data_IF_664327716442
#
_entry.id   IF_664327716442
#
_cell.length_a   1.000
_cell.length_b   1.000
_cell.length_c   1.000
_cell.angle_alpha   90.00
_cell.angle_beta   90.00
_cell.angle_gamma   90.00
#
_symmetry.space_group_name_H-M   'P 1'
#
loop_
_entity.id
_entity.type
_entity.pdbx_description
1 polymer ?
#
# COMPACT_ATOMS: atom_id res chain seq x y z
N UNK A 1 43.59 -22.64 23.82
CA UNK A 1 42.53 -22.75 24.37
C UNK A 1 41.30 -21.58 24.07
N UNK A 2 42.46 -20.92 22.66
CA UNK A 2 41.71 -20.74 21.67
C UNK A 2 41.03 -21.13 20.36
N UNK A 3 41.39 -22.57 19.84
CA UNK A 3 40.42 -22.93 18.76
C UNK A 3 39.07 -23.49 19.46
N UNK A 4 38.69 -24.05 20.23
CA UNK A 4 36.97 -24.15 20.63
C UNK A 4 36.44 -22.35 20.69
N UNK A 5 36.76 -21.59 21.48
CA UNK A 5 36.14 -20.22 21.20
C UNK A 5 35.93 -20.19 19.97
N UNK A 6 36.92 -19.88 19.07
CA UNK A 6 36.65 -19.30 17.48
C UNK A 6 35.63 -20.42 16.78
N UNK A 7 35.37 -21.60 17.27
CA UNK A 7 34.96 -23.03 16.39
C UNK A 7 33.08 -22.86 16.90
N UNK A 8 33.03 -22.22 18.47
CA UNK A 8 31.95 -22.18 19.02
C UNK A 8 31.38 -20.52 18.31
N UNK A 9 32.36 -19.54 18.49
CA UNK A 9 31.63 -18.20 17.82
C UNK A 9 31.52 -18.51 16.31
N UNK A 10 32.21 -19.26 15.82
CA UNK A 10 31.76 -19.63 13.99
C UNK A 10 30.56 -19.83 13.72
N UNK A 11 29.84 -20.95 14.49
CA UNK A 11 28.99 -21.97 14.70
C UNK A 11 27.71 -20.88 15.20
N UNK A 12 27.69 -19.87 16.03
CA UNK A 12 27.10 -18.67 16.92
C UNK A 12 26.50 -17.91 15.41
N UNK A 13 27.73 -17.08 14.73
CA UNK A 13 27.65 -16.36 13.69
C UNK A 13 26.65 -17.30 12.58
N UNK A 14 26.98 -18.20 12.00
CA UNK A 14 26.20 -19.35 11.38
C UNK A 14 24.61 -19.30 11.60
N UNK A 15 24.52 -19.70 12.63
CA UNK A 15 22.96 -19.90 13.47
C UNK A 15 22.33 -18.96 13.56
N UNK A 16 22.83 -17.19 13.88
CA UNK A 16 22.49 -15.95 14.20
C UNK A 16 21.82 -15.66 12.82
N UNK A 17 23.06 -15.79 11.60
CA UNK A 17 22.98 -14.96 10.21
C UNK A 17 21.96 -15.73 9.56
N UNK A 18 21.38 -16.90 9.89
CA UNK A 18 20.64 -18.20 9.05
C UNK A 18 19.58 -17.96 9.77
N UNK A 19 18.91 -17.29 11.06
CA UNK A 19 17.68 -16.83 11.57
C UNK A 19 17.50 -15.70 10.90
N UNK A 20 18.67 -14.43 10.85
CA UNK A 20 18.00 -13.40 10.32
C UNK A 20 17.98 -13.51 8.86
N UNK A 21 19.04 -13.98 8.51
CA UNK A 21 18.33 -14.13 6.58
C UNK A 21 16.70 -14.69 6.62
N UNK A 22 16.16 -15.61 7.52
CA UNK A 22 15.07 -16.20 7.59
C UNK A 22 13.50 -15.31 8.29
N UNK A 23 13.61 -14.30 9.03
CA UNK A 23 13.31 -13.05 9.63
C UNK A 23 12.81 -12.14 8.17
N UNK A 24 14.47 -12.00 7.79
CA UNK A 24 14.28 -10.74 6.79
C UNK A 24 13.36 -10.88 5.01
N UNK A 25 13.61 -12.82 4.91
CA UNK A 25 12.84 -13.25 3.98
C UNK A 25 11.08 -12.93 4.18
N UNK A 26 11.02 -13.67 5.73
CA UNK A 26 9.70 -13.77 5.78
C UNK A 26 8.98 -11.88 6.03
N UNK A 27 9.94 -11.58 6.34
CA UNK A 27 9.71 -9.87 6.36
C UNK A 27 9.77 -8.78 5.55
N UNK A 28 10.26 -9.37 4.32
CA UNK A 28 10.06 -8.92 2.78
C UNK A 28 8.92 -9.41 2.31
N UNK A 29 8.74 -11.19 2.10
CA UNK A 29 7.36 -11.33 1.62
C UNK A 29 6.29 -10.73 2.03
N UNK A 30 6.24 -10.39 3.39
CA UNK A 30 4.83 -9.79 3.95
C UNK A 30 4.88 -8.58 3.75
N UNK A 31 5.77 -7.69 3.14
CA UNK A 31 5.72 -6.35 3.08
C UNK A 31 4.93 -6.44 1.43
N UNK A 32 5.74 -7.27 0.71
CA UNK A 32 5.52 -7.52 -0.71
C UNK A 32 3.95 -8.14 -1.50
N UNK A 33 3.41 -8.69 -0.21
CA UNK A 33 1.96 -9.54 -0.24
C UNK A 33 1.10 -8.06 0.51
N UNK A 34 1.62 -7.05 1.19
CA UNK A 34 0.56 -5.51 1.63
C UNK A 34 0.91 -4.63 0.37
N UNK A 35 1.90 -4.56 -0.08
CA UNK A 35 2.41 -3.73 -1.45
C UNK A 35 1.06 -4.54 -2.49
N UNK A 36 1.05 -5.23 -3.12
CA UNK A 36 0.59 -5.87 -3.63
C UNK A 36 -1.15 -5.76 -3.50
N UNK A 37 -1.55 -6.22 -2.21
CA UNK A 37 -2.67 -5.93 -1.58
C UNK A 37 -3.45 -4.60 -1.89
N UNK A 38 -2.55 -3.30 -1.89
CA UNK A 38 -2.98 -1.95 -1.74
C UNK A 38 -3.18 -1.78 -3.11
N UNK A 39 -2.11 -2.28 -3.67
CA UNK A 39 -2.35 -1.81 -5.75
C UNK A 39 -3.32 -2.60 -6.06
N UNK A 40 -4.02 -3.93 -5.72
CA UNK A 40 -5.56 -4.23 -6.22
C UNK A 40 -6.49 -3.22 -5.88
N UNK A 41 -6.43 -2.80 -4.55
CA UNK A 41 -7.27 -2.16 -3.78
C UNK A 41 -7.48 -0.56 -4.65
N UNK A 42 -6.59 -0.31 -5.11
CA UNK A 42 -6.71 1.61 -6.21
C UNK A 42 -7.07 1.32 -7.24
N UNK A 43 -6.55 -0.44 -8.04
CA UNK A 43 -7.21 -0.86 -9.16
C UNK A 43 -9.13 -0.97 -9.05
N UNK A 44 -9.48 -1.62 -7.91
CA UNK A 44 -11.06 -1.61 -7.55
C UNK A 44 -11.63 -0.43 -7.61
N UNK A 45 -11.02 0.66 -6.73
CA UNK A 45 -11.45 2.42 -6.36
C UNK A 45 -11.57 2.72 -7.98
N UNK A 46 -10.60 2.46 -8.85
CA UNK A 46 -10.65 3.04 -10.06
C UNK A 46 -11.90 2.29 -10.97
N UNK A 47 -11.91 1.03 -10.58
CA UNK A 47 -13.25 0.27 -11.06
C UNK A 47 -14.43 1.17 -10.57
N UNK A 48 -14.97 0.96 -9.88
CA UNK A 48 -15.99 1.36 -9.23
C UNK A 48 -15.85 3.04 -9.56
N UNK A 49 -15.10 4.25 -9.75
CA UNK A 49 -15.41 4.82 -10.33
C UNK A 49 -15.67 5.18 -11.65
N UNK A 50 -15.27 4.11 -12.94
CA UNK A 50 -16.00 3.69 -13.73
C UNK A 50 -16.96 3.27 -13.55
N UNK A 51 -17.87 2.37 -13.03
CA UNK A 51 -18.96 1.34 -13.24
C UNK A 51 -19.76 2.73 -12.29
N UNK A 52 -19.50 3.88 -11.84
CA UNK A 52 -20.80 4.96 -11.46
C UNK A 52 -20.90 5.53 -12.51
N UNK A 53 -19.20 6.33 -13.16
CA UNK A 53 -19.87 7.12 -14.58
C UNK A 53 -20.33 6.76 -15.56
N UNK A 54 -20.60 5.08 -15.93
CA UNK A 54 -21.59 4.51 -16.35
C UNK A 54 -22.75 4.49 -16.03
N UNK A 55 -22.92 3.86 -14.80
CA UNK A 55 -24.27 4.14 -13.91
C UNK A 55 -24.59 5.44 -14.43
N UNK A 56 -24.31 6.93 -14.13
CA UNK A 56 -24.60 7.77 -14.23
C UNK A 56 -25.34 8.24 -15.80
N UNK A 57 -24.37 7.61 -16.59
CA UNK A 57 -25.23 8.03 -17.44
C UNK A 57 -26.33 6.96 -18.11
N UNK A 58 -26.04 5.66 -17.82
CA UNK A 58 -27.10 4.58 -17.89
C UNK A 58 -28.68 5.21 -17.36
N UNK A 59 -28.35 5.67 -16.00
CA UNK A 59 -29.68 5.48 -15.10
C UNK A 59 -30.80 6.43 -15.44
N UNK A 60 -30.93 7.97 -16.77
CA UNK A 60 -31.61 8.03 -17.73
C UNK A 60 -31.97 9.43 -16.82
N UNK A 61 -32.24 9.88 -15.69
CA UNK A 61 -32.30 10.98 -15.03
C UNK A 61 -31.86 11.92 -15.45
N UNK A 62 -31.95 13.22 -15.97
CA UNK A 62 -30.82 14.36 -16.39
C UNK A 62 -30.34 14.72 -15.29
N UNK A 63 -30.93 14.59 -14.19
CA UNK A 63 -30.11 14.86 -12.69
C UNK A 63 -29.07 14.28 -12.05
N UNK A 64 -29.04 12.66 -12.56
CA UNK A 64 -28.06 12.40 -12.15
C UNK A 64 -26.57 12.13 -13.35
N UNK A 65 -26.71 12.29 -14.43
CA UNK A 65 -26.10 12.84 -15.43
C UNK A 65 -25.20 13.97 -14.95
N UNK A 66 -26.07 15.04 -14.96
CA UNK A 66 -25.00 16.30 -14.10
C UNK A 66 -24.61 16.20 -13.18
N UNK A 67 -24.39 15.05 -12.17
CA UNK A 67 -23.63 14.45 -10.99
C UNK A 67 -22.17 14.09 -11.63
N UNK A 68 -22.03 14.03 -12.75
CA UNK A 68 -20.68 13.33 -13.24
C UNK A 68 -19.51 14.36 -13.36
N UNK A 69 -19.43 15.88 -13.37
CA UNK A 69 -18.63 16.48 -13.34
C UNK A 69 -18.29 16.36 -11.43
N UNK A 70 -18.58 16.33 -10.99
CA UNK A 70 -18.83 15.95 -8.86
C UNK A 70 -18.18 14.62 -9.04
N UNK A 71 -18.14 13.57 -9.35
CA UNK A 71 -17.72 12.56 -9.72
C UNK A 71 -16.37 12.32 -10.35
N UNK A 72 -16.14 13.11 -11.34
CA UNK A 72 -14.41 13.56 -11.99
C UNK A 72 -13.54 14.44 -10.72
N UNK A 73 -14.42 15.38 -10.55
CA UNK A 73 -14.02 16.40 -9.36
C UNK A 73 -13.68 15.31 -8.40
N UNK A 74 -13.98 14.74 -7.62
CA UNK A 74 -13.95 13.52 -6.44
C UNK A 74 -13.05 12.89 -6.77
N UNK A 75 -12.82 12.21 -8.08
CA UNK A 75 -11.80 11.44 -8.47
C UNK A 75 -10.74 12.02 -8.64
N UNK A 76 -10.48 13.31 -9.03
CA UNK A 76 -9.39 14.31 -9.60
C UNK A 76 -8.97 15.15 -8.23
N UNK A 77 -9.85 15.07 -7.19
CA UNK A 77 -8.90 15.57 -5.70
C UNK A 77 -8.16 13.91 -4.87
N UNK A 78 -8.49 13.02 -5.53
CA UNK A 78 -8.23 11.23 -4.41
C UNK A 78 -6.68 11.94 -5.10
N UNK A 79 -6.16 12.13 -6.05
CA UNK A 79 -5.08 12.19 -7.07
C UNK A 79 -4.13 13.14 -6.49
N UNK A 80 -5.15 14.68 -6.61
CA UNK A 80 -4.67 15.71 -6.67
C UNK A 80 -3.88 16.23 -4.68
N UNK A 81 -4.95 15.60 -4.45
CA UNK A 81 -4.84 16.29 -2.69
C UNK A 81 -5.13 15.39 -1.75
N UNK A 82 -5.71 13.77 -1.91
CA UNK A 82 -5.80 12.75 -0.90
C UNK A 82 -4.73 12.39 -1.27
N UNK A 83 -3.67 11.95 -2.11
CA UNK A 83 -2.49 10.79 -2.48
C UNK A 83 -1.43 11.58 -2.18
N UNK A 84 -0.72 12.94 -2.03
CA UNK A 84 0.09 13.30 -0.69
C UNK A 84 0.10 14.06 0.27
N UNK A 85 -1.43 13.75 0.93
CA UNK A 85 -1.69 14.14 2.33
C UNK A 85 -1.23 12.41 2.86
N UNK A 86 -2.07 11.51 2.11
CA UNK A 86 -2.25 10.12 2.78
C UNK A 86 -0.47 9.33 3.03
N UNK A 87 0.88 9.96 2.35
CA UNK A 87 2.08 9.74 2.36
C UNK A 87 2.59 10.03 3.33
N UNK A 88 1.90 11.07 4.21
CA UNK A 88 2.18 11.63 5.89
C UNK A 88 1.41 10.96 6.55
N UNK A 89 0.07 10.14 6.77
CA UNK A 89 -0.99 9.61 7.53
C UNK A 89 -2.10 10.65 7.80
N UNK A 90 -2.39 11.25 6.49
CA UNK A 90 -3.47 12.46 6.46
C UNK A 90 -4.64 12.08 5.49
N UNK A 91 -5.26 12.63 5.11
CA UNK A 91 -6.80 12.86 4.40
C UNK A 91 -6.97 13.96 3.65
N UNK A 92 -8.19 13.60 2.67
CA UNK A 92 -8.63 15.02 1.94
C UNK A 92 -9.93 15.30 2.57
N UNK A 93 -9.90 16.59 3.15
CA UNK A 93 -11.01 17.04 3.15
C UNK A 93 -12.46 17.46 2.20
N UNK A 94 -11.57 17.89 0.99
CA UNK A 94 -12.27 17.98 -0.61
C UNK A 94 -12.99 16.91 -0.80
N UNK A 95 -11.82 15.81 -1.05
CA UNK A 95 -12.81 14.46 -1.23
C UNK A 95 -13.08 13.98 -0.99
N UNK A 96 -13.57 14.04 0.91
CA UNK A 96 -14.77 13.76 1.68
C UNK A 96 -15.81 14.75 1.01
N UNK A 97 -15.76 16.20 1.16
CA UNK A 97 -16.80 16.88 0.91
C UNK A 97 -17.50 16.51 -0.68
N UNK A 98 -16.36 16.26 -1.65
CA UNK A 98 -16.78 15.96 -2.89
C UNK A 98 -17.93 14.54 -3.02
N UNK A 99 -17.24 13.78 -2.15
CA UNK A 99 -18.11 12.02 -1.79
C UNK A 99 -19.62 12.51 -1.56
N UNK A 100 -19.33 13.31 -0.17
CA UNK A 100 -21.09 13.99 0.28
C UNK A 100 -21.96 14.64 -0.51
N UNK A 101 -21.00 15.39 -1.32
CA UNK A 101 -22.05 16.14 -3.12
C UNK A 101 -22.31 15.01 -3.76
N UNK A 102 -21.68 13.91 -4.01
CA UNK A 102 -22.34 12.92 -4.94
C UNK A 102 -23.23 12.25 -4.46
N UNK A 103 -23.15 11.49 -3.01
CA UNK A 103 -23.57 10.71 -2.37
C UNK A 103 -25.23 11.12 -1.90
N UNK A 104 -24.94 12.47 -1.82
CA UNK A 104 -26.48 13.45 -1.59
C UNK A 104 -27.50 13.61 -2.86
N UNK A 105 -26.24 13.81 -4.26
CA UNK A 105 -27.08 13.64 -5.39
C UNK A 105 -27.42 12.78 -6.30
N UNK A 106 -26.94 11.38 -5.57
CA UNK A 106 -27.43 10.34 -5.92
C UNK A 106 -28.49 10.08 -5.09
N UNK A 107 -28.49 9.87 -3.88
CA UNK A 107 -29.68 9.71 -2.58
C UNK A 107 -31.20 10.28 -3.13
N UNK A 108 -30.77 11.59 -3.34
CA UNK A 108 -32.34 12.32 -4.16
C UNK A 108 -33.05 12.22 -5.11
N UNK A 109 -32.30 11.41 -6.08
CA UNK A 109 -32.63 11.58 -7.20
C UNK A 109 -34.25 10.72 -7.02
N UNK A 110 -35.21 10.82 -8.26
CA UNK A 110 -36.11 10.55 -8.07
C UNK A 110 -36.53 9.36 -9.31
N UNK A 111 -36.89 8.46 -8.85
CA UNK A 111 -36.61 7.12 -9.77
C UNK A 111 -38.17 6.43 -9.93
N UNK A 112 -38.74 6.48 -11.09
CA UNK A 112 -39.93 6.22 -11.24
C UNK A 112 -40.35 5.33 -12.22
N UNK A 113 -39.39 4.27 -12.58
CA UNK A 113 -39.64 3.02 -13.33
C UNK A 113 -39.01 2.19 -12.97
N UNK A 114 -39.62 0.43 -13.15
CA UNK A 114 -38.90 -0.50 -12.01
C UNK A 114 -37.49 -0.88 -12.69
N UNK A 115 -36.85 -0.37 -14.01
CA UNK A 115 -35.37 -0.62 -14.77
C UNK A 115 -34.85 0.62 -14.08
N UNK A 116 -35.41 1.66 -14.06
CA UNK A 116 -34.44 2.63 -13.03
C UNK A 116 -34.13 2.34 -11.61
N UNK A 117 -34.95 1.34 -11.31
CA UNK A 117 -34.98 1.09 -9.58
C UNK A 117 -33.83 0.18 -9.71
N UNK A 118 -33.86 -0.60 -10.79
CA UNK A 118 -32.67 -2.07 -10.13
C UNK A 118 -31.08 -1.27 -11.05
N UNK A 119 -31.15 -0.16 -11.51
CA UNK A 119 -30.01 0.17 -12.06
C UNK A 119 -29.99 1.73 -10.65
N UNK A 120 -30.53 1.84 -10.17
CA UNK A 120 -30.14 3.17 -9.34
C UNK A 120 -29.82 2.64 -8.02
N UNK A 121 -30.63 1.18 -7.37
CA UNK A 121 -30.01 0.25 -6.19
C UNK A 121 -28.45 -0.30 -6.99
N UNK A 122 -27.98 -0.83 -8.47
CA UNK A 122 -26.38 -0.71 -8.86
C UNK A 122 -25.58 0.45 -8.20
N UNK A 123 -25.98 2.09 -8.58
CA UNK A 123 -25.38 3.14 -8.38
C UNK A 123 -25.09 3.14 -7.33
N UNK A 124 -26.08 3.04 -6.26
CA UNK A 124 -25.53 3.03 -4.63
C UNK A 124 -24.86 1.75 -4.15
N UNK A 125 -25.31 0.61 -4.21
CA UNK A 125 -23.89 -0.05 -4.16
C UNK A 125 -22.81 0.32 -4.54
N UNK A 126 -22.47 0.50 -5.63
CA UNK A 126 -21.29 1.02 -6.16
C UNK A 126 -20.80 2.42 -5.43
N UNK A 127 -21.71 3.13 -5.21
CA UNK A 127 -21.27 4.35 -4.18
C UNK A 127 -20.94 3.99 -2.68
N UNK A 128 -21.58 3.35 -1.83
CA UNK A 128 -21.04 2.52 -0.58
C UNK A 128 -19.62 1.84 -0.63
N UNK A 129 -19.73 0.54 -1.89
CA UNK A 129 -18.09 -0.31 -1.81
C UNK A 129 -17.47 1.08 -2.04
N UNK A 130 -17.98 2.28 -2.65
CA UNK A 130 -16.58 3.22 -2.97
C UNK A 130 -15.81 3.79 -2.00
N UNK A 131 -17.15 4.16 -0.77
CA UNK A 131 -16.36 4.51 0.66
C UNK A 131 -15.56 3.93 1.12
N UNK A 132 -15.87 2.22 1.26
CA UNK A 132 -15.27 1.37 2.21
C UNK A 132 -13.85 0.60 1.29
N UNK A 133 -13.73 1.28 0.15
CA UNK A 133 -12.45 1.21 -0.99
C UNK A 133 -11.67 2.18 -0.52
N UNK A 134 -12.00 3.57 -0.47
CA UNK A 134 -11.38 4.46 0.41
C UNK A 134 -10.83 4.30 1.44
N UNK A 135 -11.83 4.17 2.54
CA UNK A 135 -11.86 4.00 4.17
C UNK A 135 -9.80 2.80 3.75
N UNK A 136 -10.66 1.69 3.47
CA UNK A 136 -9.69 0.48 3.35
C UNK A 136 -8.50 1.09 3.01
N UNK A 137 -8.22 1.53 1.83
CA UNK A 137 -6.77 2.44 1.42
C UNK A 137 -6.26 3.29 2.33
N UNK A 138 -7.34 4.33 3.21
CA UNK A 138 -6.65 5.14 3.73
C UNK A 138 -5.98 4.88 5.32
N UNK A 139 -6.71 3.28 5.81
CA UNK A 139 -6.20 2.65 6.77
C UNK A 139 -4.76 1.87 6.52
N UNK A 140 -4.50 1.59 5.36
CA UNK A 140 -3.94 0.81 4.85
C UNK A 140 -2.61 1.90 4.32
N UNK A 141 -2.42 3.03 4.22
CA UNK A 141 -1.89 4.07 4.26
C UNK A 141 -0.77 4.34 5.52
N UNK A 142 -1.51 3.46 6.62
CA UNK A 142 -0.56 3.47 7.67
C UNK A 142 0.14 2.04 8.13
N UNK A 143 0.08 1.15 7.20
CA UNK A 143 0.49 -0.16 7.41
C UNK A 143 2.26 0.17 7.65
N UNK A 144 3.01 -0.79 8.39
CA UNK A 144 4.52 -0.81 8.29
C UNK A 144 4.43 -2.37 8.80
N UNK A 145 5.54 -2.78 8.68
CA UNK A 145 6.27 -4.07 9.39
C UNK A 145 6.02 -3.93 10.87
N UNK A 146 5.12 -4.61 11.37
CA UNK A 146 5.15 -4.61 13.08
C UNK A 146 6.02 -4.73 14.04
N UNK A 147 6.60 -3.56 14.81
CA UNK A 147 7.69 -3.29 15.59
C UNK A 147 8.27 -4.50 15.94
N UNK A 148 7.66 -5.76 16.50
CA UNK A 148 8.41 -7.14 16.67
C UNK A 148 9.07 -7.39 15.78
N UNK A 149 9.57 -7.71 14.25
CA UNK A 149 10.40 -7.82 13.32
C UNK A 149 11.17 -6.69 13.68
N UNK A 150 11.54 -5.49 13.68
CA UNK A 150 12.54 -4.65 13.68
C UNK A 150 13.44 -5.01 15.02
N UNK A 151 12.09 -5.29 15.87
CA UNK A 151 12.99 -5.71 17.31
C UNK A 151 13.84 -7.13 17.12
N UNK A 152 13.44 -7.76 16.39
CA UNK A 152 14.42 -9.67 16.10
C UNK A 152 15.12 -8.75 14.90
N UNK A 153 15.34 -8.21 14.18
CA UNK A 153 16.40 -7.89 13.21
C UNK A 153 17.41 -7.31 13.40
N UNK A 154 17.04 -6.42 14.70
CA UNK A 154 17.66 -5.65 15.68
C UNK A 154 18.54 -6.05 16.55
N UNK A 155 17.89 -6.37 16.97
CA UNK A 155 18.82 -7.87 18.30
C UNK A 155 19.11 -9.00 17.57
N UNK A 156 18.86 -9.53 16.37
CA UNK A 156 20.30 -10.53 15.93
C UNK A 156 21.24 -9.86 15.44
N UNK A 157 21.06 -8.54 14.98
CA UNK A 157 21.98 -7.47 14.36
C UNK A 157 23.12 -7.03 15.65
N UNK A 158 22.57 -7.10 16.54
CA UNK A 158 23.70 -6.79 17.77
C UNK A 158 24.25 -8.01 17.89
N UNK A 159 23.72 -8.87 17.96
CA UNK A 159 24.16 -10.36 18.55
C UNK A 159 25.40 -11.03 17.77
N UNK A 160 25.21 -10.42 16.25
CA UNK A 160 26.24 -10.67 15.23
C UNK A 160 27.55 -9.89 15.93
N UNK A 161 27.58 -8.74 16.50
CA UNK A 161 28.80 -7.89 16.66
C UNK A 161 29.34 -8.43 17.54
N UNK A 162 29.07 -9.36 18.65
CA UNK A 162 30.07 -9.63 19.74
C UNK A 162 30.59 -11.35 19.21
N UNK A 163 29.89 -11.75 18.50
CA UNK A 163 30.37 -12.96 17.50
C UNK A 163 31.71 -12.90 16.53
N UNK A 164 30.90 -11.83 15.73
CA UNK A 164 32.20 -11.52 14.70
C UNK A 164 33.02 -11.32 15.58
N UNK A 165 33.58 -10.60 16.41
CA UNK A 165 34.27 -10.05 17.07
C UNK A 165 35.28 -11.33 17.55
N UNK A 166 34.58 -12.19 18.54
CA UNK A 166 35.40 -13.37 18.52
C UNK A 166 36.39 -14.38 17.85
N UNK A 167 35.72 -14.12 16.30
CA UNK A 167 36.17 -14.80 15.25
C UNK A 167 37.63 -14.27 15.03
N UNK A 168 38.47 -15.20 14.74
CA UNK A 168 40.01 -15.17 14.26
C UNK A 168 40.13 -14.19 12.81
N UNK A 169 41.12 -13.38 12.99
CA UNK A 169 41.61 -12.24 11.95
C UNK A 169 42.02 -13.12 11.12
N UNK A 170 41.86 -13.03 10.27
CA UNK A 170 42.58 -12.95 8.66
C UNK A 170 41.65 -12.10 7.59
N UNK A 171 42.90 -11.98 6.66
CA UNK A 171 42.16 -10.46 5.43
C UNK A 171 40.76 -11.60 4.54
N UNK A 172 40.84 -12.72 4.20
CA UNK A 172 40.06 -13.90 4.12
C UNK A 172 38.75 -13.94 4.78
N UNK A 173 38.81 -13.94 6.29
CA UNK A 173 37.71 -14.01 7.27
C UNK A 173 37.20 -12.47 7.15
N UNK A 174 37.89 -11.25 6.76
CA UNK A 174 37.37 -9.93 6.95
C UNK A 174 36.55 -9.72 6.07
N UNK A 175 37.07 -9.84 4.77
CA UNK A 175 36.45 -10.15 3.16
C UNK A 175 34.87 -11.13 3.08
N UNK A 176 35.16 -11.82 4.32
CA UNK A 176 33.84 -13.18 4.14
C UNK A 176 32.73 -12.37 5.16
N UNK A 177 33.16 -12.36 6.43
CA UNK A 177 31.93 -11.24 7.00
C UNK A 177 31.73 -9.85 6.65
N UNK A 178 32.38 -9.35 5.55
CA UNK A 178 32.01 -7.94 4.58
C UNK A 178 30.86 -8.43 3.96
N UNK A 179 31.10 -9.34 3.23
CA UNK A 179 30.43 -10.11 2.22
C UNK A 179 28.84 -10.77 2.92
N UNK A 180 28.86 -11.31 4.28
CA UNK A 180 27.48 -11.10 4.91
C UNK A 180 27.31 -10.29 5.54
N UNK A 181 27.78 -9.10 5.68
CA UNK A 181 27.17 -7.80 6.01
C UNK A 181 26.32 -7.17 5.08
N UNK A 182 27.03 -7.29 3.78
CA UNK A 182 26.78 -6.76 2.95
C UNK A 182 25.22 -7.32 2.53
N UNK A 183 25.09 -8.48 2.64
CA UNK A 183 23.97 -8.90 2.38
C UNK A 183 23.22 -8.93 3.16
N UNK A 184 23.22 -8.98 4.46
CA UNK A 184 21.84 -8.48 5.46
C UNK A 184 21.81 -7.33 5.40
N UNK A 185 22.70 -6.65 5.17
CA UNK A 185 22.48 -4.89 5.14
C UNK A 185 21.72 -4.71 3.77
N UNK A 186 22.10 -5.36 2.66
CA UNK A 186 20.71 -5.49 1.32
C UNK A 186 19.34 -5.75 1.47
N UNK A 187 20.02 -7.02 2.03
CA UNK A 187 18.02 -7.24 2.41
C UNK A 187 17.24 -6.26 3.49
N UNK A 188 17.73 -5.49 4.59
CA UNK A 188 17.27 -4.83 5.06
C UNK A 188 17.12 -3.92 4.44
N UNK A 189 18.00 -3.04 3.86
CA UNK A 189 17.34 -1.93 2.71
C UNK A 189 16.60 -2.22 1.77
N UNK A 190 16.34 -3.37 1.42
CA UNK A 190 15.21 -3.92 0.74
C UNK A 190 13.78 -3.58 1.24
N UNK A 191 14.25 -4.31 2.63
CA UNK A 191 12.70 -4.21 3.77
C UNK A 191 12.15 -2.94 4.29
N UNK A 192 13.17 -2.23 4.21
CA UNK A 192 13.47 -0.50 4.50
C UNK A 192 12.55 0.31 3.88
N UNK A 193 12.85 -0.13 1.83
CA UNK A 193 12.30 0.86 0.67
C UNK A 193 11.07 0.33 0.63
N UNK A 194 10.65 -0.73 1.00
CA UNK A 194 9.13 -1.38 0.40
C UNK A 194 8.58 -1.39 1.88
N UNK A 195 8.61 -1.42 3.06
CA UNK A 195 7.92 -1.14 3.96
C UNK A 195 6.70 -0.61 4.39
N UNK A 196 6.80 1.07 3.34
CA UNK A 196 5.80 1.89 3.67
C UNK A 196 5.11 2.18 2.17
N UNK A 197 3.82 1.12 1.97
CA UNK A 197 3.28 1.38 0.49
C UNK A 197 3.03 2.53 0.02
N UNK A 198 3.22 3.46 0.41
CA UNK A 198 2.40 5.03 0.02
C UNK A 198 3.47 5.56 0.00
N UNK A 199 4.89 5.54 0.88
CA UNK A 199 6.27 6.68 0.99
C UNK A 199 7.31 5.76 0.38
N UNK A 200 8.39 7.11 -0.07
CA UNK A 200 9.08 6.18 -0.67
C UNK A 200 9.52 5.91 -2.28
N UNK A 201 10.10 5.51 -2.70
CA UNK A 201 10.48 5.28 -3.81
C UNK A 201 9.71 4.16 -4.79
N UNK A 202 9.19 2.85 -3.89
CA UNK A 202 8.64 2.04 -4.91
C UNK A 202 7.04 2.13 -4.42
N UNK A 203 6.89 3.52 -3.81
CA UNK A 203 4.97 3.88 -3.83
C UNK A 203 3.95 3.81 -4.80
N UNK A 204 2.77 2.91 -4.00
CA UNK A 204 2.06 2.98 -4.77
C UNK A 204 1.12 4.09 -5.84
N UNK A 205 0.93 4.33 -7.07
CA UNK A 205 0.79 5.30 -7.77
C UNK A 205 -0.78 5.15 -7.85
N UNK A 206 -1.28 6.59 -7.71
CA UNK A 206 -3.20 6.68 -8.23
C UNK A 206 -2.75 6.52 -9.88
N UNK A 207 -2.35 6.30 -10.24
CA UNK A 207 -2.17 5.73 -12.26
C UNK A 207 -3.41 5.26 -12.25
N UNK A 208 -3.90 4.03 -11.76
CA UNK A 208 -5.13 3.79 -12.24
C UNK A 208 -6.48 4.72 -12.12
N UNK A 209 -6.33 5.44 -11.28
CA UNK A 209 -7.55 6.28 -11.08
C UNK A 209 -7.49 7.56 -11.96
N UNK A 210 -6.19 7.81 -12.06
CA UNK A 210 -6.03 9.07 -13.41
C UNK A 210 -6.23 8.26 -14.80
N UNK A 211 -6.11 6.86 -14.79
CA UNK A 211 -6.63 5.76 -16.57
C UNK A 211 -8.03 6.26 -16.41
N UNK A 212 -9.00 5.97 -15.16
CA UNK A 212 -10.30 6.06 -15.01
C UNK A 212 -10.49 8.05 -15.29
N UNK A 213 -10.18 8.43 -14.72
CA UNK A 213 -10.62 9.96 -14.85
C UNK A 213 -10.16 10.23 -16.65
N UNK A 214 -9.34 10.21 -17.25
CA UNK A 214 -8.95 10.67 -18.66
C UNK A 214 -10.50 9.56 -19.38
N UNK A 215 -10.47 8.15 -19.18
CA UNK A 215 -11.14 7.49 -19.91
C UNK A 215 -12.87 8.21 -19.89
N UNK A 216 -13.07 8.58 -18.52
CA UNK A 216 -14.50 9.31 -18.25
C UNK A 216 -14.72 10.66 -19.29
N UNK A 217 -13.78 11.40 -19.21
CA UNK A 217 -13.48 12.54 -20.16
C UNK A 217 -14.19 12.64 -21.54
N UNK A 218 -13.39 11.14 -22.05
CA UNK A 218 -13.24 10.83 -23.61
C UNK A 218 -14.73 10.29 -23.82
N UNK A 219 -15.89 9.93 -22.74
CA UNK A 219 -16.92 9.81 -22.89
C UNK A 219 -17.86 11.14 -23.26
N UNK A 220 -17.82 11.85 -23.00
CA UNK A 220 -18.83 13.00 -23.17
C UNK A 220 -18.67 13.38 -24.80
#
# INVERSE_FOLDING_TARGET
MEKPVNDAAMDGVKTVTTFLVLVLAFSLNLVMGQHRQVEEQVQREATLINQLDRGLLRTGPPELVALRPVLIAYASSLVLDEWPRMAVGGRSQEAYALYNALSRGIRGAEVTSPRQQAQYAELVRNLESLSDVRDARLMNSRLALPGMFWVTILGGCLLLLPLCAMTAGSLNSALLKLAMGGSLGMLMALVIIIDRPFSGETQVAPAPIDRAIQRNLERV
#
